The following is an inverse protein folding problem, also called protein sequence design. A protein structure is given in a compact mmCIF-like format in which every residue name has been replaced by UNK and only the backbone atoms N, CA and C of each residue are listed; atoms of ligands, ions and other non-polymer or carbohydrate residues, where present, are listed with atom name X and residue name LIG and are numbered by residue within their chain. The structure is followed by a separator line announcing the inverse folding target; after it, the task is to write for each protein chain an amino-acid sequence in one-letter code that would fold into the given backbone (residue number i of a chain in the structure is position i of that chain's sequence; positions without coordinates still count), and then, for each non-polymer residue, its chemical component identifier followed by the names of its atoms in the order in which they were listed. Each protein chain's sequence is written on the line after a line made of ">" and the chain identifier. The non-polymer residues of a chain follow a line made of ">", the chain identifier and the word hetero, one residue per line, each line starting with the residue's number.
data_IF_640139727655
#
_entry.id   IF_640139727655
#
_cell.length_a   1.000
_cell.length_b   1.000
_cell.length_c   1.000
_cell.angle_alpha   90.00
_cell.angle_beta   90.00
_cell.angle_gamma   90.00
#
_symmetry.space_group_name_H-M   'P 1'
#
loop_
_entity.id
_entity.type
_entity.pdbx_description
1 polymer ?
#
# COMPACT_ATOMS: atom_id res chain seq x y z
N UNK A 1 -1.01 -14.54 24.45
CA UNK A 1 -0.92 -14.66 24.04
C UNK A 1 -1.26 -14.45 24.43
N UNK A 2 -1.71 -14.40 23.46
CA UNK A 2 -1.63 -14.33 23.05
C UNK A 2 -1.94 -13.74 22.79
N UNK A 3 -2.21 -14.08 23.22
CA UNK A 3 -2.68 -14.20 22.63
C UNK A 3 -3.23 -13.51 22.87
N UNK A 4 -3.15 -13.81 23.10
CA UNK A 4 -3.92 -13.75 22.74
C UNK A 4 -4.25 -13.39 22.40
N UNK A 5 -4.41 -14.04 23.12
CA UNK A 5 -4.80 -13.62 22.77
C UNK A 5 -5.76 -13.28 23.27
N UNK A 6 -6.03 -12.94 23.27
CA UNK A 6 -6.53 -12.96 22.94
C UNK A 6 -7.20 -13.01 22.93
N UNK A 7 -7.80 -12.77 23.02
CA UNK A 7 -9.23 -12.54 22.60
C UNK A 7 -9.56 -12.99 23.35
N UNK A 8 -9.85 -12.63 23.40
CA UNK A 8 -11.18 -12.64 24.31
C UNK A 8 -12.26 -13.10 23.59
N UNK A 9 -12.28 -13.23 23.91
CA UNK A 9 -12.77 -13.88 23.32
C UNK A 9 -14.36 -13.40 23.39
N UNK A 10 -14.54 -13.20 23.03
CA UNK A 10 -15.42 -13.10 22.35
C UNK A 10 -15.70 -13.03 22.24
N UNK A 11 -16.02 -12.42 22.55
CA UNK A 11 -16.31 -12.19 21.12
C UNK A 11 -16.61 -12.58 20.64
N UNK A 12 -17.51 -11.94 20.69
CA UNK A 12 -18.07 -12.48 19.67
C UNK A 12 -18.15 -11.56 18.75
N UNK A 13 -17.80 -11.69 18.88
CA UNK A 13 -17.96 -11.45 18.71
C UNK A 13 -17.99 -11.10 17.94
N UNK A 14 -18.59 -10.97 17.70
CA UNK A 14 -18.71 -10.34 16.82
C UNK A 14 -18.01 -9.38 15.75
N UNK A 15 -17.65 -8.99 16.02
CA UNK A 15 -17.55 -8.11 15.17
C UNK A 15 -15.95 -8.59 14.78
N UNK A 16 -15.81 -8.30 13.65
CA UNK A 16 -14.41 -9.18 13.00
C UNK A 16 -13.63 -8.13 13.29
N UNK A 17 -12.79 -8.72 14.02
CA UNK A 17 -11.02 -8.07 14.30
C UNK A 17 -10.31 -8.96 13.24
N UNK A 18 -8.76 -7.66 12.72
CA UNK A 18 -8.20 -8.02 12.22
C UNK A 18 -7.29 -8.75 13.04
N UNK A 19 -6.71 -9.57 12.41
CA UNK A 19 -5.76 -10.80 13.35
C UNK A 19 -4.31 -9.73 13.47
N UNK A 20 -3.53 -9.97 14.11
CA UNK A 20 -2.00 -9.76 14.23
C UNK A 20 -1.27 -9.48 12.79
N UNK A 21 -1.29 -10.68 12.07
CA UNK A 21 -0.84 -10.56 10.79
C UNK A 21 -1.43 -9.89 9.70
N UNK A 22 -2.68 -9.58 10.04
CA UNK A 22 -3.80 -8.69 9.51
C UNK A 22 -3.23 -7.24 9.56
N UNK A 23 -3.22 -7.01 10.76
CA UNK A 23 -2.80 -5.45 10.93
C UNK A 23 -1.36 -5.14 10.70
N UNK A 24 -0.75 -6.29 10.50
CA UNK A 24 0.68 -6.00 10.04
C UNK A 24 1.20 -6.16 8.83
N UNK A 25 0.02 -6.69 8.00
CA UNK A 25 -0.29 -6.56 6.78
C UNK A 25 -0.75 -5.05 6.63
N UNK A 26 -2.13 -4.18 6.94
CA UNK A 26 -2.25 -2.78 6.66
C UNK A 26 -1.39 -1.94 7.05
N UNK A 27 -0.16 -2.36 8.10
CA UNK A 27 0.44 -1.08 8.56
C UNK A 27 1.38 -1.10 7.05
N UNK A 28 1.69 -2.25 6.33
CA UNK A 28 3.44 -2.52 5.67
C UNK A 28 2.20 -1.91 4.11
N UNK A 29 0.99 -2.28 3.87
CA UNK A 29 0.41 -2.09 2.63
C UNK A 29 0.16 -0.29 2.62
N UNK A 30 -0.17 0.55 3.84
CA UNK A 30 0.14 1.60 3.94
C UNK A 30 1.55 2.44 3.77
N UNK A 31 2.66 1.93 4.27
CA UNK A 31 3.58 2.36 4.13
C UNK A 31 3.94 1.81 2.81
N UNK A 32 4.01 1.05 1.98
CA UNK A 32 4.39 0.87 0.58
C UNK A 32 3.67 2.23 -0.27
N UNK A 33 2.45 2.24 -0.14
CA UNK A 33 1.53 2.84 -0.50
C UNK A 33 2.00 4.14 -0.54
N UNK A 34 2.36 4.72 0.92
CA UNK A 34 3.02 5.88 1.00
C UNK A 34 4.49 6.26 0.33
N UNK A 35 5.21 4.81 0.29
CA UNK A 35 6.75 4.86 -0.71
C UNK A 35 6.24 5.20 -2.04
N UNK A 36 5.45 4.60 -2.82
CA UNK A 36 5.25 4.57 -4.34
C UNK A 36 4.77 5.96 -4.53
N UNK A 37 3.75 6.44 -3.54
CA UNK A 37 3.34 7.77 -3.98
C UNK A 37 4.03 8.89 -4.05
N UNK A 38 5.21 8.72 -2.92
CA UNK A 38 6.69 9.06 -3.23
C UNK A 38 7.37 9.49 -4.17
N UNK A 39 7.27 8.25 -4.50
CA UNK A 39 7.91 7.97 -5.47
C UNK A 39 7.95 8.20 -7.14
N UNK A 40 6.52 8.24 -6.89
CA UNK A 40 5.78 8.53 -8.73
C UNK A 40 5.35 10.41 -8.32
N UNK A 41 5.64 10.83 -7.47
CA UNK A 41 5.59 12.34 -7.39
C UNK A 41 7.02 12.63 -7.75
N UNK A 42 7.84 12.06 -7.14
CA UNK A 42 9.15 12.97 -7.84
C UNK A 42 9.54 12.06 -9.31
N UNK A 43 9.04 11.20 -9.83
CA UNK A 43 9.33 11.04 -11.18
C UNK A 43 8.22 11.73 -11.60
N UNK A 44 7.31 12.49 -11.71
CA UNK A 44 6.46 13.12 -12.25
C UNK A 44 7.08 14.87 -12.22
N UNK A 45 7.92 14.73 -11.60
CA UNK A 45 8.41 16.27 -11.32
C UNK A 45 9.50 16.25 -12.09
N UNK A 46 10.14 15.30 -12.10
CA UNK A 46 11.40 14.89 -12.93
C UNK A 46 10.88 14.97 -14.91
N UNK A 47 9.77 14.41 -15.09
CA UNK A 47 9.54 14.34 -16.39
C UNK A 47 8.70 15.64 -16.98
N UNK A 48 8.12 16.73 -16.06
CA UNK A 48 7.88 17.77 -15.61
C UNK A 48 8.86 18.71 -16.02
N UNK A 49 10.36 18.54 -15.26
CA UNK A 49 11.19 19.90 -15.33
C UNK A 49 11.86 19.49 -17.19
N UNK A 50 11.22 18.95 -18.12
CA UNK A 50 11.85 18.49 -19.03
C UNK A 50 13.38 18.71 -19.25
N UNK A 51 14.41 18.10 -18.22
CA UNK A 51 15.75 18.27 -18.66
C UNK A 51 16.28 16.67 -18.77
N UNK A 52 15.58 15.71 -18.71
CA UNK A 52 15.86 14.69 -19.00
C UNK A 52 15.70 13.88 -20.40
N UNK A 53 16.70 12.89 -20.71
CA UNK A 53 16.88 12.53 -21.95
C UNK A 53 15.75 11.48 -22.14
N UNK A 54 15.60 11.30 -23.39
CA UNK A 54 14.59 10.34 -23.75
C UNK A 54 14.85 9.39 -22.94
N UNK A 55 15.87 8.78 -22.83
CA UNK A 55 15.71 7.29 -22.60
C UNK A 55 15.36 7.47 -20.91
N UNK A 56 15.42 8.17 -20.40
CA UNK A 56 15.35 8.11 -18.73
C UNK A 56 14.16 9.07 -19.17
N UNK A 57 13.05 9.35 -19.73
CA UNK A 57 12.01 9.93 -20.10
C UNK A 57 11.05 8.45 -19.92
N UNK A 58 11.59 7.56 -21.10
CA UNK A 58 10.72 6.33 -20.87
C UNK A 58 10.82 5.49 -19.68
N UNK A 59 11.94 5.70 -19.53
CA UNK A 59 12.25 4.50 -18.21
C UNK A 59 11.30 5.05 -16.66
N UNK A 60 11.46 6.55 -16.74
CA UNK A 60 10.27 7.01 -15.94
C UNK A 60 9.05 6.68 -16.02
N UNK A 61 8.57 6.60 -17.17
CA UNK A 61 6.89 6.65 -17.53
C UNK A 61 6.56 5.17 -17.28
N UNK A 62 7.42 4.38 -18.07
CA UNK A 62 7.31 3.01 -17.30
C UNK A 62 7.24 2.57 -16.19
N UNK A 63 8.19 3.50 -15.08
CA UNK A 63 8.26 3.35 -14.02
C UNK A 63 6.90 4.06 -12.86
N UNK A 64 6.58 5.13 -13.64
CA UNK A 64 5.23 5.15 -13.15
C UNK A 64 3.74 4.45 -13.05
N UNK A 65 4.23 4.13 -14.54
CA UNK A 65 3.25 3.06 -14.77
C UNK A 65 2.81 1.40 -13.87
N UNK A 66 3.82 1.16 -13.66
CA UNK A 66 4.36 -0.15 -12.81
C UNK A 66 4.20 0.27 -11.09
N UNK A 67 3.78 1.80 -10.80
CA UNK A 67 3.67 1.80 -9.75
C UNK A 67 2.41 2.01 -9.64
N UNK A 68 1.59 2.85 -10.76
CA UNK A 68 0.38 3.14 -10.62
C UNK A 68 -0.33 1.43 -10.52
N UNK A 69 -0.21 0.53 -11.13
CA UNK A 69 -0.24 -0.92 -10.79
C UNK A 69 -0.43 -1.57 -9.67
N UNK A 70 1.11 -1.24 -9.00
CA UNK A 70 1.36 -1.65 -7.53
C UNK A 70 0.22 -1.45 -6.47
N UNK A 71 0.49 0.68 -7.09
CA UNK A 71 -0.79 1.14 -6.02
C UNK A 71 -2.11 0.71 -5.77
N UNK A 72 -2.35 0.23 -7.46
CA UNK A 72 -3.77 -0.04 -7.22
C UNK A 72 -3.92 -1.45 -6.81
N UNK A 73 -3.09 -2.40 -6.70
CA UNK A 73 -3.49 -3.87 -6.36
C UNK A 73 -3.67 -3.69 -4.46
N UNK A 74 -2.22 -2.84 -4.32
CA UNK A 74 -2.52 -2.92 -2.70
C UNK A 74 -3.42 -1.99 -1.48
N UNK A 75 -3.85 -0.82 -2.74
CA UNK A 75 -5.01 -0.12 -2.50
C UNK A 75 -6.30 -1.72 -2.20
N UNK A 76 -6.31 -2.36 -3.19
CA UNK A 76 -7.34 -3.36 -3.09
C UNK A 76 -7.38 -4.28 -1.89
N UNK A 77 -5.99 -4.82 -1.82
CA UNK A 77 -5.78 -5.41 -0.86
C UNK A 77 -6.35 -4.74 0.93
N UNK A 78 -5.76 -3.21 0.67
CA UNK A 78 -6.03 -2.95 1.94
C UNK A 78 -7.46 -2.75 2.44
N UNK A 79 -8.08 -2.10 1.31
CA UNK A 79 -9.46 -2.15 1.00
C UNK A 79 -10.32 -3.18 2.04
N UNK A 80 -9.80 -4.53 1.13
CA UNK A 80 -10.50 -5.84 1.85
C UNK A 80 -10.43 -6.19 3.44
N UNK A 81 -9.12 -5.76 3.86
CA UNK A 81 -8.72 -5.44 5.44
C UNK A 81 -9.84 -4.59 5.82
N UNK A 82 -9.42 -3.51 5.35
CA UNK A 82 -10.98 -2.54 5.84
C UNK A 82 -12.29 -3.09 5.73
N UNK A 83 -12.60 -3.56 5.11
CA UNK A 83 -14.02 -4.40 5.27
C UNK A 83 -14.02 -5.68 6.33
N UNK A 84 -12.95 -6.06 6.69
CA UNK A 84 -13.10 -6.93 8.11
C UNK A 84 -13.36 -6.61 9.00
N UNK A 85 -13.48 -5.18 9.12
CA UNK A 85 -13.09 -4.60 10.61
C UNK A 85 -14.26 -4.45 11.05
#
# INVERSE_FOLDING_TARGET
>A
KEAARSEPPDAPVKKKKLTYKEQKEMEQLEKDLEALAAEKAELEESLNSGTLPYEQLQKASERIGAIMDETDEKELRLLELYENL
#
